data_IF_296039035672
#
_entry.id   IF_296039035672
#
_cell.length_a   1.000
_cell.length_b   1.000
_cell.length_c   1.000
_cell.angle_alpha   90.00
_cell.angle_beta   90.00
_cell.angle_gamma   90.00
#
_symmetry.space_group_name_H-M   'P 1'
#
loop_
_entity.id
_entity.type
_entity.pdbx_description
1 polymer ?
#
# COMPACT_ATOMS: atom_id res chain seq x y z
N UNK A 1 -8.28 22.96 20.80
CA UNK A 1 -8.72 23.44 19.67
C UNK A 1 -7.71 22.16 18.26
N UNK A 2 -8.94 21.57 17.87
CA UNK A 2 -8.00 20.32 16.75
C UNK A 2 -8.04 21.23 15.46
N UNK A 3 -6.82 21.80 15.23
CA UNK A 3 -6.32 22.60 14.09
C UNK A 3 -5.00 21.88 13.41
N UNK A 4 -4.86 21.34 12.25
CA UNK A 4 -3.83 20.86 11.93
C UNK A 4 -2.64 21.88 10.81
N UNK A 5 -1.69 22.00 11.06
CA UNK A 5 -0.88 23.14 10.05
C UNK A 5 -0.22 22.67 9.03
N UNK A 6 -0.04 21.41 9.04
CA UNK A 6 0.51 20.39 7.77
C UNK A 6 -0.33 18.84 7.72
N UNK A 7 -0.60 18.82 6.11
CA UNK A 7 -0.92 17.78 6.00
C UNK A 7 -0.07 16.80 6.07
N UNK A 8 1.04 16.48 6.94
CA UNK A 8 1.43 15.53 7.07
C UNK A 8 1.23 14.83 8.70
N UNK A 9 0.75 16.60 9.28
CA UNK A 9 -0.25 15.49 10.55
C UNK A 9 -1.61 14.93 10.26
N UNK A 10 -1.78 15.20 8.95
CA UNK A 10 -3.05 14.29 9.12
C UNK A 10 -3.38 12.44 8.64
N UNK A 11 -1.56 11.97 7.92
CA UNK A 11 -1.31 10.91 7.79
C UNK A 11 -1.72 10.16 9.45
N UNK A 12 -2.12 9.15 9.10
CA UNK A 12 -2.80 8.14 9.82
C UNK A 12 -3.63 7.90 10.57
N UNK A 13 -4.10 7.45 11.46
CA UNK A 13 -4.99 6.75 12.36
C UNK A 13 -6.39 7.16 11.57
N UNK A 14 -6.28 6.04 10.79
CA UNK A 14 -7.35 5.59 9.53
C UNK A 14 -8.51 4.72 10.22
N UNK A 15 -9.39 4.70 9.93
CA UNK A 15 -9.93 4.24 10.64
C UNK A 15 -10.68 2.73 10.23
N UNK A 16 -10.91 1.53 11.56
CA UNK A 16 -11.35 0.00 11.04
C UNK A 16 -13.17 0.22 10.60
N UNK A 17 -13.38 -0.18 9.36
CA UNK A 17 -14.70 -0.45 9.40
C UNK A 17 -15.27 -1.86 10.06
N UNK A 18 -16.36 -2.34 10.00
CA UNK A 18 -17.16 -3.70 9.91
C UNK A 18 -18.17 -3.42 8.81
N UNK A 19 -17.44 -3.84 7.72
CA UNK A 19 -18.69 -4.23 6.46
C UNK A 19 -19.58 -5.25 6.84
N UNK A 20 -20.73 -5.27 7.68
CA UNK A 20 -21.59 -5.42 8.10
C UNK A 20 -22.76 -6.28 6.85
N UNK A 21 -23.06 -5.37 6.30
CA UNK A 21 -23.93 -6.27 4.73
C UNK A 21 -23.14 -6.74 3.81
N UNK A 22 -21.82 -6.45 3.51
CA UNK A 22 -20.93 -7.63 2.99
C UNK A 22 -20.93 -8.85 3.21
N UNK A 23 -20.48 -8.49 4.63
CA UNK A 23 -20.45 -9.85 5.40
C UNK A 23 -21.51 -11.00 5.73
N UNK A 24 -22.86 -10.31 5.60
CA UNK A 24 -24.46 -10.75 5.70
C UNK A 24 -24.36 -11.39 4.44
N UNK A 25 -24.08 -10.76 3.22
CA UNK A 25 -24.51 -11.16 2.25
C UNK A 25 -23.54 -12.46 1.51
N UNK A 26 -22.19 -12.31 1.92
CA UNK A 26 -21.74 -13.83 2.38
C UNK A 26 -22.04 -14.89 2.89
N UNK A 27 -22.17 -14.41 3.96
CA UNK A 27 -22.29 -15.41 5.26
C UNK A 27 -21.49 -15.95 5.93
N UNK A 28 -20.77 -14.73 6.36
CA UNK A 28 -19.14 -14.78 7.30
C UNK A 28 -19.46 -15.53 8.21
N UNK A 29 -19.11 -16.46 8.81
CA UNK A 29 -18.68 -16.87 10.40
C UNK A 29 -17.82 -16.27 11.14
N UNK A 30 -17.02 -15.50 10.92
CA UNK A 30 -15.82 -14.78 11.58
C UNK A 30 -16.08 -13.07 11.13
N UNK A 31 -15.91 -12.98 11.80
CA UNK A 31 -15.66 -11.32 12.16
C UNK A 31 -14.73 -10.26 10.63
N UNK A 32 -15.21 -9.53 9.90
CA UNK A 32 -14.23 -9.00 8.91
C UNK A 32 -14.36 -7.88 9.58
N UNK A 33 -12.87 -7.03 9.76
CA UNK A 33 -12.70 -5.55 9.72
C UNK A 33 -12.05 -5.43 8.81
N UNK A 34 -11.95 -4.08 8.11
CA UNK A 34 -11.26 -3.38 7.35
C UNK A 34 -10.49 -2.13 7.26
N UNK A 35 -9.14 -1.60 7.45
CA UNK A 35 -8.35 -1.13 7.75
C UNK A 35 -8.53 0.03 6.19
N UNK A 36 -9.24 1.30 6.62
CA UNK A 36 -9.49 1.96 5.37
C UNK A 36 -8.50 2.90 4.46
N UNK A 37 -7.29 2.82 4.30
CA UNK A 37 -6.08 3.60 4.05
C UNK A 37 -6.19 5.08 2.87
N UNK A 38 -7.32 4.85 2.46
CA UNK A 38 -7.32 5.87 1.38
C UNK A 38 -8.14 7.24 2.54
N UNK A 39 -8.28 7.09 3.87
CA UNK A 39 -8.73 8.04 4.51
C UNK A 39 -7.43 9.21 5.18
N UNK A 40 -6.59 8.28 4.37
CA UNK A 40 -4.76 9.59 4.21
C UNK A 40 -5.13 10.60 3.49
N UNK A 41 -4.52 11.43 3.70
CA UNK A 41 -4.67 13.16 3.02
C UNK A 41 -4.26 12.56 1.49
N UNK A 42 -3.26 12.29 0.99
CA UNK A 42 -2.82 11.91 -0.01
C UNK A 42 -3.95 10.43 -1.14
N UNK A 43 -4.35 9.78 -0.33
CA UNK A 43 -5.45 8.62 -0.71
C UNK A 43 -5.18 7.75 -0.20
N UNK A 44 -3.90 7.13 0.49
CA UNK A 44 -3.36 5.91 0.24
C UNK A 44 -2.66 5.58 1.58
N UNK A 45 -2.11 4.15 2.05
CA UNK A 45 -1.36 3.74 2.42
C UNK A 45 0.20 4.27 2.15
N UNK A 46 0.51 4.92 1.20
CA UNK A 46 2.03 5.24 0.67
C UNK A 46 2.04 6.10 1.65
N UNK A 47 1.14 7.02 1.68
CA UNK A 47 1.51 8.25 2.84
C UNK A 47 1.64 8.12 3.79
N UNK A 48 2.02 6.98 5.10
CA UNK A 48 2.69 7.07 5.95
C UNK A 48 4.39 6.86 5.12
N UNK A 49 4.27 5.81 4.44
CA UNK A 49 5.41 5.51 3.88
C UNK A 49 6.45 6.73 3.37
N UNK A 50 5.82 7.22 2.97
CA UNK A 50 6.29 8.92 2.18
C UNK A 50 6.70 9.56 3.08
N UNK A 51 6.33 9.72 4.11
CA UNK A 51 5.97 10.54 5.75
C UNK A 51 7.37 10.35 5.96
N UNK A 52 7.64 8.79 6.64
CA UNK A 52 8.25 7.92 7.51
C UNK A 52 9.29 8.01 6.54
N UNK A 53 9.78 7.90 5.05
CA UNK A 53 11.21 7.88 4.37
C UNK A 53 11.60 9.26 4.55
N UNK A 54 10.75 10.08 4.11
CA UNK A 54 11.35 11.97 4.08
C UNK A 54 11.56 12.17 5.69
N UNK A 55 11.00 11.79 7.01
CA UNK A 55 11.51 12.31 7.97
C UNK A 55 12.58 11.14 8.52
N UNK A 56 13.20 9.99 8.07
CA UNK A 56 14.17 9.38 8.48
C UNK A 56 15.68 10.26 7.61
N UNK A 57 15.12 10.52 6.46
CA UNK A 57 16.37 11.31 5.12
C UNK A 57 16.23 12.34 6.07
N UNK A 58 15.54 13.50 6.51
CA UNK A 58 15.90 14.56 7.31
C UNK A 58 16.64 14.27 8.68
N UNK A 59 16.18 12.88 9.68
CA UNK A 59 17.01 12.82 10.91
C UNK A 59 18.25 12.41 10.32
N UNK A 60 18.59 11.91 9.71
CA UNK A 60 19.99 11.04 9.44
C UNK A 60 20.81 12.29 7.91
N UNK A 61 20.20 13.08 8.39
CA UNK A 61 21.30 14.53 7.20
C UNK A 61 21.42 13.93 6.04
N UNK A 62 20.69 13.10 5.65
CA UNK A 62 20.71 12.45 3.61
C UNK A 62 19.75 13.26 2.86
N UNK A 63 18.47 14.33 3.52
CA UNK A 63 18.06 15.10 3.30
C UNK A 63 17.45 16.44 4.12
N UNK A 64 18.70 17.35 2.93
CA UNK A 64 18.54 18.80 3.75
C UNK A 64 17.32 19.68 3.18
N UNK A 65 17.35 20.83 3.78
CA UNK A 65 16.05 21.80 3.90
C UNK A 65 16.05 22.14 1.79
N UNK A 66 15.18 22.11 1.67
CA UNK A 66 15.05 22.43 -0.13
C UNK A 66 15.76 21.90 -0.80
N UNK A 67 16.20 20.48 -0.79
CA UNK A 67 16.70 19.46 -1.03
C UNK A 67 15.59 18.66 -1.96
N UNK A 68 16.02 17.67 -2.46
CA UNK A 68 15.22 16.91 -4.24
C UNK A 68 14.92 15.37 -3.63
N UNK A 69 14.04 15.16 -3.65
CA UNK A 69 13.40 13.66 -3.82
C UNK A 69 13.35 13.16 -4.78
N UNK A 70 13.40 11.80 -5.09
CA UNK A 70 13.47 11.60 -6.21
C UNK A 70 13.26 9.76 -6.12
N UNK A 71 12.12 9.29 -6.97
CA UNK A 71 11.69 8.00 -6.83
C UNK A 71 11.37 7.38 -8.04
N UNK A 72 11.69 6.49 -8.39
CA UNK A 72 10.97 5.54 -10.02
C UNK A 72 9.94 4.89 -9.51
N UNK A 73 8.62 5.64 -9.48
CA UNK A 73 7.49 5.44 -10.07
C UNK A 73 5.89 5.83 -10.08
N UNK A 74 5.15 5.53 -10.32
CA UNK A 74 3.98 5.69 -11.21
C UNK A 74 2.57 5.90 -10.48
N UNK A 75 2.99 4.71 -9.29
CA UNK A 75 1.58 4.90 -8.32
C UNK A 75 1.86 5.57 -6.75
N UNK A 76 1.35 5.01 -6.36
CA UNK A 76 1.06 5.75 -4.45
C UNK A 76 1.87 6.20 -4.14
N UNK A 77 2.82 5.16 -4.08
CA UNK A 77 4.39 6.20 -3.75
C UNK A 77 4.76 7.75 -3.84
N UNK A 78 4.42 7.61 -5.47
CA UNK A 78 4.90 8.91 -6.07
C UNK A 78 3.75 9.58 -5.51
N UNK A 79 2.64 9.47 -5.63
CA UNK A 79 1.45 10.94 -5.05
C UNK A 79 1.47 11.00 -3.23
N UNK A 80 2.47 10.07 -2.40
CA UNK A 80 2.49 10.33 -1.23
C UNK A 80 3.97 10.87 -1.47
N UNK A 81 5.01 11.32 -1.92
CA UNK A 81 6.04 12.01 -1.83
C UNK A 81 5.78 12.96 -2.64
N UNK A 82 5.36 13.00 -3.47
CA UNK A 82 4.74 14.41 -3.95
C UNK A 82 4.14 15.26 -2.86
N UNK A 83 2.40 14.57 -2.41
CA UNK A 83 1.99 15.48 -1.84
C UNK A 83 3.10 15.95 0.00
N UNK A 84 3.74 14.88 0.57
CA UNK A 84 4.08 15.35 2.00
C UNK A 84 5.62 15.78 1.36
N UNK A 85 6.13 15.89 0.37
CA UNK A 85 7.63 15.97 0.62
C UNK A 85 7.42 17.64 0.01
N UNK A 86 6.44 18.00 -1.12
CA UNK A 86 6.34 19.29 -1.19
C UNK A 86 5.72 20.40 -0.05
N UNK A 87 4.87 19.64 0.62
CA UNK A 87 4.24 20.63 1.78
C UNK A 87 5.01 20.88 3.05
N UNK A 88 6.67 19.84 2.83
CA UNK A 88 7.96 20.34 3.18
C UNK A 88 8.97 21.13 2.84
N UNK A 89 8.34 21.57 1.54
CA UNK A 89 9.38 22.45 0.89
C UNK A 89 10.57 21.82 -0.06
N UNK A 90 10.11 20.58 -0.22
CA UNK A 90 11.53 19.65 -0.97
C UNK A 90 10.54 19.70 -2.72
N UNK A 91 11.08 19.67 -3.34
CA UNK A 91 11.72 19.34 -4.92
C UNK A 91 11.02 17.66 -5.05
N UNK A 92 10.40 17.48 -5.80
CA UNK A 92 10.09 15.81 -6.16
C UNK A 92 10.33 15.34 -7.68
N UNK A 93 11.28 14.75 -8.11
CA UNK A 93 11.32 14.08 -9.17
C UNK A 93 10.63 12.87 -9.28
N UNK A 94 10.18 12.59 -10.07
CA UNK A 94 9.62 11.12 -10.19
C UNK A 94 9.48 10.76 -11.58
N UNK A 95 10.34 9.78 -11.88
CA UNK A 95 10.70 8.50 -13.08
C UNK A 95 9.71 7.52 -13.36
N UNK A 96 9.40 7.86 -14.59
CA UNK A 96 8.24 7.00 -15.05
C UNK A 96 8.21 6.44 -16.37
N UNK A 97 7.96 5.20 -17.13
CA UNK A 97 7.70 4.97 -18.44
C UNK A 97 6.71 5.28 -19.16
N UNK A 98 7.20 6.13 -20.46
CA UNK A 98 5.96 7.23 -21.03
C UNK A 98 4.58 6.29 -21.19
N UNK A 99 4.58 4.82 -21.38
CA UNK A 99 3.32 3.71 -21.04
C UNK A 99 1.87 4.83 -20.35
N UNK A 100 2.65 4.95 -19.43
CA UNK A 100 2.18 5.03 -17.75
C UNK A 100 0.83 6.07 -18.01
N UNK A 101 -0.63 5.75 -17.58
CA UNK A 101 -2.04 6.44 -17.96
C UNK A 101 -1.32 8.05 -17.84
N UNK A 102 -2.46 8.69 -18.38
CA UNK A 102 -1.89 10.44 -18.22
C UNK A 102 -3.01 10.45 -17.15
N UNK A 103 -4.12 10.30 -16.59
CA UNK A 103 -4.49 10.19 -15.70
C UNK A 103 -3.31 10.73 -14.25
N UNK A 104 -2.58 9.27 -14.32
CA UNK A 104 -1.76 8.88 -12.95
C UNK A 104 -0.49 10.36 -13.24
N UNK A 105 -0.04 10.74 -14.47
CA UNK A 105 0.91 11.94 -15.09
C UNK A 105 0.25 13.53 -14.48
N UNK A 106 -1.45 13.31 -14.93
CA UNK A 106 -1.53 14.70 -14.33
C UNK A 106 -2.04 14.73 -12.37
N UNK A 107 -2.15 13.75 -11.83
CA UNK A 107 -2.74 13.73 -10.84
C UNK A 107 -1.24 14.10 -9.90
N UNK A 108 0.16 13.24 -10.05
CA UNK A 108 1.49 13.57 -9.90
C UNK A 108 1.81 15.37 -10.21
N UNK A 109 1.21 15.28 -11.20
CA UNK A 109 1.63 17.06 -11.62
C UNK A 109 1.14 18.33 -11.14
N UNK A 110 -0.44 17.85 -10.70
CA UNK A 110 -0.91 18.70 -9.83
C UNK A 110 -0.87 18.84 -8.26
N UNK A 111 0.15 17.98 -7.91
CA UNK A 111 0.79 17.96 -6.33
C UNK A 111 2.36 18.53 -6.51
N UNK A 112 2.71 19.17 -7.99
CA UNK A 112 3.97 20.04 -7.93
C UNK A 112 5.34 18.72 -8.84
N UNK A 113 4.89 17.50 -8.37
CA UNK A 113 6.00 16.67 -8.81
C UNK A 113 6.48 17.13 -10.44
N UNK A 114 7.99 17.28 -10.38
CA UNK A 114 8.52 17.30 -11.59
C UNK A 114 8.52 15.59 -12.17
N UNK A 115 7.92 15.75 -13.74
CA UNK A 115 8.04 14.03 -14.20
C UNK A 115 9.00 13.71 -15.74
N UNK A 116 9.70 12.56 -15.05
CA UNK A 116 10.94 12.13 -15.89
C UNK A 116 10.14 11.27 -16.98
N UNK A 117 9.87 11.45 -18.35
CA UNK A 117 9.11 9.94 -18.66
C UNK A 117 10.27 9.63 -19.28
N UNK A 118 10.53 7.84 -18.96
CA UNK A 118 11.74 7.27 -19.66
C UNK A 118 10.88 6.41 -21.35
N UNK A 119 11.48 5.48 -22.14
CA UNK A 119 11.16 5.27 -23.09
C UNK A 119 10.62 3.84 -22.49
N UNK A 120 9.32 3.69 -23.47
CA UNK A 120 8.58 2.88 -22.82
C UNK A 120 8.98 0.67 -23.12
N UNK A 121 9.70 0.88 -24.09
CA UNK A 121 10.62 -0.28 -24.01
C UNK A 121 11.72 -0.49 -22.93
N UNK A 122 12.00 0.62 -22.26
CA UNK A 122 13.06 0.28 -20.92
C UNK A 122 11.78 0.14 -19.55
N UNK A 123 10.53 0.07 -19.51
CA UNK A 123 9.68 -0.15 -17.82
C UNK A 123 10.14 0.41 -17.42
N UNK A 124 9.91 0.14 -16.23
CA UNK A 124 10.28 0.39 -14.82
C UNK A 124 12.11 0.06 -14.77
N UNK A 125 12.38 -1.01 -15.38
CA UNK A 125 14.00 -0.56 -15.29
C UNK A 125 14.73 0.77 -15.70
N UNK A 126 14.26 0.89 -17.04
CA UNK A 126 14.48 2.02 -17.24
C UNK A 126 14.22 3.71 -16.26
N UNK A 127 13.57 3.44 -16.01
CA UNK A 127 12.66 4.72 -15.12
C UNK A 127 13.89 4.27 -13.98
N UNK A 128 14.30 3.60 -12.71
CA UNK A 128 14.62 2.99 -12.26
C UNK A 128 16.46 3.61 -12.43
N UNK A 129 17.09 3.31 -13.50
CA UNK A 129 18.21 3.37 -14.10
C UNK A 129 18.26 5.18 -14.21
N UNK A 130 17.16 5.92 -15.01
CA UNK A 130 17.48 7.52 -14.86
C UNK A 130 17.25 8.06 -13.46
N UNK A 131 16.23 7.06 -12.37
CA UNK A 131 16.15 8.05 -11.07
C UNK A 131 17.47 8.18 -10.47
N UNK A 132 18.29 6.77 -10.27
CA UNK A 132 19.66 7.01 -10.05
C UNK A 132 20.81 8.05 -10.73
N UNK A 133 20.27 8.05 -12.12
CA UNK A 133 21.56 9.04 -13.04
C UNK A 133 21.11 10.13 -12.25
N UNK A 134 19.47 10.71 -12.18
CA UNK A 134 19.10 12.25 -11.56
C UNK A 134 19.60 12.53 -9.92
N UNK A 135 19.54 11.02 -9.13
CA UNK A 135 19.83 11.20 -7.92
C UNK A 135 21.27 11.73 -7.66
N UNK A 136 22.33 11.04 -8.90
CA UNK A 136 23.58 11.19 -8.81
C UNK A 136 24.11 12.72 -9.51
N UNK A 137 23.44 13.31 -10.22
CA UNK A 137 23.39 14.60 -10.70
C UNK A 137 22.83 15.40 -9.82
N UNK A 138 22.31 15.23 -9.30
CA UNK A 138 21.20 16.59 -8.42
C UNK A 138 22.01 16.77 -7.28
N UNK A 139 22.57 17.87 -6.56
CA UNK A 139 23.25 18.13 -5.40
C UNK A 139 21.61 17.61 -4.38
N UNK A 140 22.14 17.47 -3.16
CA UNK A 140 21.57 17.69 -1.96
C UNK A 140 19.97 16.76 -2.43
N UNK A 141 20.40 15.46 -3.01
CA UNK A 141 19.00 15.00 -3.60
C UNK A 141 19.02 13.49 -2.59
N UNK A 142 17.99 13.35 -2.50
CA UNK A 142 17.63 11.93 -1.92
C UNK A 142 16.68 10.54 -2.62
N UNK A 143 17.50 9.59 -2.99
CA UNK A 143 16.42 8.58 -3.71
C UNK A 143 15.73 7.67 -2.65
N UNK A 144 14.31 7.64 -2.57
CA UNK A 144 13.51 7.28 -1.08
C UNK A 144 13.72 5.53 -1.46
N UNK A 145 13.49 4.79 -2.52
CA UNK A 145 13.77 3.97 -2.61
C UNK A 145 12.80 2.58 -1.92
N UNK A 146 11.67 2.64 -2.28
CA UNK A 146 10.49 2.57 -1.51
C UNK A 146 10.64 0.46 -1.41
N UNK A 147 11.65 0.45 -2.28
CA UNK A 147 11.27 -1.64 -2.42
C UNK A 147 12.47 -1.88 -1.13
N UNK A 148 13.63 -1.46 -0.95
CA UNK A 148 14.75 -1.30 0.09
C UNK A 148 14.96 -0.65 1.64
N UNK A 149 13.96 0.40 1.74
CA UNK A 149 14.57 1.42 2.50
C UNK A 149 13.34 1.02 3.67
N UNK A 150 14.42 0.39 4.70
CA UNK A 150 14.18 0.04 5.85
C UNK A 150 12.78 1.24 6.45
N UNK A 151 12.46 2.32 6.58
CA UNK A 151 11.54 3.38 6.84
C UNK A 151 10.03 3.12 6.36
N UNK A 152 10.28 2.14 5.30
CA UNK A 152 8.54 1.57 4.80
C UNK A 152 8.32 0.77 6.24
N UNK A 153 8.71 -0.33 6.20
CA UNK A 153 8.26 -1.30 7.39
C UNK A 153 7.98 -0.99 8.70
N UNK A 154 9.12 0.44 8.75
CA UNK A 154 9.15 1.14 10.24
C UNK A 154 7.44 1.51 10.14
N UNK A 155 7.31 2.86 9.30
CA UNK A 155 5.60 2.98 9.16
C UNK A 155 5.07 2.66 9.78
N UNK A 156 4.49 1.21 9.56
CA UNK A 156 3.30 0.62 9.49
C UNK A 156 3.97 -0.22 11.10
N UNK A 157 5.02 -0.35 11.49
CA UNK A 157 5.32 -0.78 12.97
C UNK A 157 4.60 0.22 13.72
N UNK A 158 5.42 1.48 13.64
CA UNK A 158 4.94 2.56 14.53
C UNK A 158 3.90 3.24 14.32
N UNK A 159 3.18 3.15 13.67
CA UNK A 159 1.73 3.59 12.95
C UNK A 159 0.74 2.51 12.92
N UNK A 160 0.50 2.12 12.04
CA UNK A 160 -0.36 0.80 11.17
C UNK A 160 -0.27 -0.28 12.77
N UNK A 161 0.35 -0.97 12.77
CA UNK A 161 -0.03 -1.93 13.93
C UNK A 161 -0.17 -1.58 15.06
N UNK A 162 0.11 -0.59 16.01
CA UNK A 162 -0.43 -0.16 17.01
C UNK A 162 -2.21 0.42 16.80
N UNK A 163 -2.40 1.18 15.64
CA UNK A 163 -3.90 1.34 15.45
C UNK A 163 -4.42 0.53 15.40
N UNK A 164 -4.47 -0.61 14.30
CA UNK A 164 -4.90 -2.17 14.18
C UNK A 164 -5.26 -2.38 16.04
N UNK A 165 -4.20 -2.60 16.56
CA UNK A 165 -3.93 -3.21 17.64
C UNK A 165 -4.76 -2.44 18.73
N UNK A 166 -4.70 -1.16 18.85
CA UNK A 166 -5.69 0.23 20.12
C UNK A 166 -6.92 -0.48 19.07
N UNK A 167 -7.79 0.01 17.72
CA UNK A 167 -8.89 -0.14 17.75
C UNK A 167 -9.74 -1.04 17.72
N UNK A 168 -8.89 -2.73 18.35
CA UNK A 168 -9.83 -3.74 18.42
C UNK A 168 -9.54 -4.07 19.62
N UNK A 169 -8.97 -3.46 20.58
CA UNK A 169 -8.70 -3.77 22.04
C UNK A 169 -7.94 -5.03 22.04
N UNK A 170 -6.85 -4.90 21.09
CA UNK A 170 -6.42 -6.45 20.75
C UNK A 170 -6.39 -7.37 20.77
N UNK A 171 -7.78 -7.54 19.99
CA UNK A 171 -8.73 -8.47 19.99
C UNK A 171 -8.67 -8.79 17.85
N UNK A 172 -7.79 -9.27 17.48
CA UNK A 172 -6.94 -9.56 16.08
C UNK A 172 -6.83 -10.89 16.08
N UNK A 173 -7.20 -11.89 15.41
CA UNK A 173 -6.42 -13.21 15.32
C UNK A 173 -5.78 -13.50 13.60
N UNK A 174 -6.73 -12.47 13.26
CA UNK A 174 -5.45 -12.48 11.55
C UNK A 174 -6.23 -11.10 10.98
N UNK A 175 -4.39 -10.92 10.48
CA UNK A 175 -4.17 -9.51 9.48
C UNK A 175 -3.84 -9.90 8.25
N UNK A 176 -4.35 -9.81 7.12
CA UNK A 176 -4.62 -9.54 5.88
C UNK A 176 -3.85 -8.69 4.87
N UNK A 177 -2.99 -8.54 4.64
CA UNK A 177 -2.21 -7.35 3.53
C UNK A 177 -1.82 -8.01 2.18
N UNK A 178 -2.11 -7.01 1.33
CA UNK A 178 -1.41 -7.18 -0.36
C UNK A 178 0.30 -7.13 -0.52
N UNK A 179 1.04 -7.54 -0.86
CA UNK A 179 2.49 -7.18 -1.15
C UNK A 179 2.64 -6.52 -2.46
N UNK A 180 3.03 -5.33 -2.35
CA UNK A 180 3.52 -4.60 -3.38
C UNK A 180 5.31 -4.50 -2.57
N UNK A 181 5.29 -3.54 -1.73
CA UNK A 181 6.66 -3.32 -1.46
C UNK A 181 7.23 -4.51 -0.39
N UNK A 182 6.23 -5.15 0.51
CA UNK A 182 6.09 -5.66 1.86
C UNK A 182 6.12 -5.00 2.88
N UNK A 183 6.72 -3.71 3.13
CA UNK A 183 6.60 -3.19 4.48
C UNK A 183 5.28 -3.19 5.19
N UNK A 184 4.02 -3.01 4.36
CA UNK A 184 2.99 -3.34 5.14
C UNK A 184 3.06 -4.41 5.83
N UNK A 185 2.56 -5.59 5.36
CA UNK A 185 2.55 -6.98 6.11
C UNK A 185 3.38 -7.18 6.77
N UNK A 186 5.05 -6.61 6.46
CA UNK A 186 6.36 -6.99 7.65
C UNK A 186 6.45 -5.88 8.73
N UNK A 187 5.58 -4.72 8.34
CA UNK A 187 5.73 -3.64 9.85
C UNK A 187 4.44 -3.98 10.55
N UNK A 188 3.32 -4.23 10.19
CA UNK A 188 2.44 -4.35 11.10
C UNK A 188 2.20 -5.97 11.44
N UNK A 189 2.78 -6.88 11.08
CA UNK A 189 3.03 -8.27 11.14
C UNK A 189 3.83 -8.47 12.58
N UNK A 190 4.91 -7.77 12.52
CA UNK A 190 5.86 -7.77 13.28
C UNK A 190 5.34 -7.00 14.97
N UNK A 191 4.54 -5.86 14.52
CA UNK A 191 4.35 -5.52 16.06
C UNK A 191 3.14 -6.35 15.95
N UNK A 192 2.19 -7.00 15.54
CA UNK A 192 1.13 -7.58 16.26
C UNK A 192 1.75 -9.01 16.70
N UNK A 193 2.62 -9.18 16.28
CA UNK A 193 3.22 -10.64 16.40
C UNK A 193 4.18 -10.41 18.23
N UNK A 194 4.95 -9.23 18.34
CA UNK A 194 5.59 -8.71 19.55
C UNK A 194 4.19 -8.97 20.79
N UNK A 195 2.94 -8.43 19.92
CA UNK A 195 2.09 -8.34 21.26
C UNK A 195 1.05 -9.29 21.91
N UNK A 196 1.09 -10.36 20.68
CA UNK A 196 0.41 -11.81 20.36
C UNK A 196 0.77 -12.78 19.35
N UNK A 197 2.01 -13.15 19.99
CA UNK A 197 2.41 -13.96 18.48
C UNK A 197 1.12 -14.96 17.98
N UNK A 198 0.37 -15.40 18.41
CA UNK A 198 -0.51 -16.59 17.97
C UNK A 198 -1.27 -15.48 16.76
N UNK A 199 -1.48 -13.96 16.87
CA UNK A 199 -1.93 -13.00 15.32
C UNK A 199 -1.32 -14.23 14.32
N UNK A 200 -2.23 -14.74 13.23
CA UNK A 200 -1.95 -15.12 11.93
C UNK A 200 -1.73 -13.92 10.92
N UNK A 201 -0.47 -13.81 10.66
CA UNK A 201 -0.35 -12.79 9.67
C UNK A 201 -0.30 -13.40 8.06
N UNK A 202 -0.63 -13.07 7.09
CA UNK A 202 -1.43 -13.50 5.42
C UNK A 202 -1.21 -12.55 4.91
N UNK A 203 -0.07 -12.72 4.08
CA UNK A 203 0.27 -11.97 2.76
C UNK A 203 -0.99 -12.49 1.75
N UNK A 204 -0.90 -11.24 1.07
CA UNK A 204 -1.65 -11.64 -0.28
C UNK A 204 -0.80 -11.53 -1.46
N UNK A 205 -0.76 -12.03 -2.56
CA UNK A 205 0.11 -11.80 -3.84
C UNK A 205 -1.16 -12.17 -5.30
N UNK A 206 -0.48 -11.69 -6.61
CA UNK A 206 -1.30 -12.32 -7.73
C UNK A 206 -1.25 -13.88 -7.92
N UNK A 207 -2.56 -14.13 -8.11
CA UNK A 207 -1.85 -15.37 -8.57
C UNK A 207 -1.63 -15.61 -10.01
N UNK A 208 -1.42 -14.96 -10.80
CA UNK A 208 -0.87 -14.90 -12.37
C UNK A 208 0.84 -14.52 -12.01
N UNK A 209 1.33 -14.20 -11.14
CA UNK A 209 2.28 -14.30 -10.26
C UNK A 209 3.00 -14.33 -8.87
N UNK A 210 2.67 -15.70 -8.30
CA UNK A 210 3.04 -16.43 -7.09
C UNK A 210 4.68 -16.81 -6.58
N UNK A 211 4.96 -15.53 -6.67
CA UNK A 211 6.98 -15.55 -6.46
C UNK A 211 6.55 -15.71 -4.68
N UNK A 212 5.82 -15.15 -3.94
CA UNK A 212 6.01 -15.65 -2.57
C UNK A 212 5.73 -17.05 -2.04
N UNK A 213 4.68 -17.80 -2.77
CA UNK A 213 4.52 -19.46 -2.69
C UNK A 213 5.67 -19.93 -3.78
N UNK A 214 6.22 -19.67 -4.34
CA UNK A 214 7.24 -20.40 -4.50
C UNK A 214 7.00 -20.53 -6.25
N UNK A 215 6.23 -19.96 -7.21
CA UNK A 215 6.14 -19.67 -8.61
C UNK A 215 6.85 -18.85 -8.95
N UNK A 216 6.48 -18.61 -10.68
CA UNK A 216 7.11 -17.45 -11.23
C UNK A 216 6.56 -15.95 -11.19
N UNK A 217 7.23 -14.68 -11.71
CA UNK A 217 6.75 -14.02 -12.19
C UNK A 217 5.85 -14.09 -13.21
N UNK A 218 5.20 -13.45 -13.44
CA UNK A 218 3.48 -13.16 -14.67
C UNK A 218 2.84 -12.21 -14.36
N UNK A 219 2.60 -11.64 -15.65
CA UNK A 219 2.12 -10.29 -15.84
C UNK A 219 0.19 -10.76 -15.35
N UNK A 220 -0.22 -9.84 -14.98
CA UNK A 220 -0.97 -9.43 -13.91
C UNK A 220 -1.73 -8.11 -13.40
N UNK A 221 -3.22 -7.78 -13.66
CA UNK A 221 -3.94 -6.48 -13.46
C UNK A 221 -4.14 -5.76 -12.37
N UNK A 222 -3.63 -6.82 -11.24
CA UNK A 222 -3.81 -6.25 -9.50
C UNK A 222 -2.94 -5.44 -8.95
N UNK A 223 -2.84 -4.23 -9.53
CA UNK A 223 -2.32 -3.11 -9.92
C UNK A 223 -1.72 -2.65 -7.86
N UNK A 224 -0.42 -2.60 -7.75
CA UNK A 224 -0.56 -2.31 -6.26
C UNK A 224 0.48 -2.96 -5.96
N UNK A 225 -0.46 -4.53 -6.27
CA UNK A 225 1.04 -5.34 -5.42
C UNK A 225 1.74 -6.51 -6.43
N UNK A 226 2.62 -7.33 -6.08
CA UNK A 226 3.21 -8.16 -6.81
C UNK A 226 4.14 -7.54 -7.80
N UNK A 227 5.28 -6.62 -7.51
CA UNK A 227 6.15 -6.41 -8.05
C UNK A 227 7.04 -7.09 -9.32
N UNK A 228 6.54 -8.55 -9.06
CA UNK A 228 7.47 -9.46 -10.11
C UNK A 228 8.71 -9.76 -9.34
N UNK A 229 9.22 -9.70 -8.01
CA UNK A 229 10.50 -10.15 -7.57
C UNK A 229 10.05 -9.70 -6.31
N UNK A 230 11.07 -10.77 -4.97
CA UNK A 230 10.66 -10.41 -3.68
C UNK A 230 10.90 -8.90 -3.03
N UNK A 231 10.53 -8.44 -2.60
CA UNK A 231 10.88 -7.25 -2.46
C UNK A 231 12.03 -7.23 -0.81
N UNK A 232 13.46 -6.57 -0.80
CA UNK A 232 14.34 -6.50 0.59
C UNK A 232 12.87 -6.26 1.76
N UNK A 233 12.44 -5.23 1.60
CA UNK A 233 11.29 -4.99 2.73
C UNK A 233 10.44 -5.91 3.41
N UNK A 234 10.35 -7.21 2.49
CA UNK A 234 9.48 -8.60 2.73
C UNK A 234 10.01 -9.09 3.77
N UNK A 235 9.53 -9.23 4.97
CA UNK A 235 9.87 -10.36 5.96
C UNK A 235 9.36 -10.79 5.94
N UNK A 236 9.86 -12.50 5.06
CA UNK A 236 9.40 -13.51 5.09
C UNK A 236 9.13 -14.43 6.59
N UNK A 237 10.03 -14.55 7.59
CA UNK A 237 9.95 -14.95 8.81
C UNK A 237 8.56 -14.69 9.40
N UNK A 238 7.66 -13.31 9.85
CA UNK A 238 6.81 -12.92 9.82
C UNK A 238 5.53 -12.94 9.48
N UNK A 239 5.41 -13.67 8.49
CA UNK A 239 4.53 -13.93 7.26
C UNK A 239 4.18 -15.59 8.00
N UNK A 240 2.97 -16.06 8.40
CA UNK A 240 2.29 -17.32 8.39
C UNK A 240 1.90 -18.05 7.20
N UNK A 241 0.86 -17.71 6.44
CA UNK A 241 0.54 -18.13 5.09
C UNK A 241 0.45 -17.07 3.73
N UNK A 242 0.89 -17.51 2.47
CA UNK A 242 0.53 -16.51 1.54
C UNK A 242 -0.29 -17.37 0.93
N UNK A 243 -1.70 -16.38 0.47
CA UNK A 243 -2.42 -16.71 -0.19
C UNK A 243 -2.69 -16.18 -1.75
N UNK A 244 -2.52 -16.63 -2.62
CA UNK A 244 -2.62 -16.22 -4.53
C UNK A 244 -4.12 -15.81 -4.33
N UNK A 245 -4.31 -14.57 -5.07
CA UNK A 245 -5.90 -14.23 -5.81
C UNK A 245 -5.55 -13.74 -6.94
N UNK A 246 -6.93 -14.18 -7.59
CA UNK A 246 -7.05 -13.76 -9.05
C UNK A 246 -7.81 -12.51 -9.05
N UNK A 247 -7.48 -11.80 -10.29
CA UNK A 247 -8.43 -10.78 -10.38
C UNK A 247 -9.88 -10.65 -10.81
N UNK A 248 -10.17 -11.60 -10.92
CA UNK A 248 -11.67 -12.09 -10.61
C UNK A 248 -12.35 -11.92 -9.43
N UNK A 249 -11.45 -12.50 -8.41
CA UNK A 249 -11.86 -12.43 -7.22
C UNK A 249 -11.81 -11.17 -6.39
N UNK A 250 -10.56 -10.23 -6.76
CA UNK A 250 -10.74 -8.88 -6.57
C UNK A 250 -11.35 -7.75 -6.82
N UNK A 251 -11.45 -8.00 -7.94
CA UNK A 251 -12.77 -7.23 -8.61
C UNK A 251 -14.25 -7.34 -8.20
N UNK A 252 -14.34 -8.66 -8.03
CA UNK A 252 -16.02 -9.22 -7.41
C UNK A 252 -16.01 -8.77 -6.02
N UNK A 253 -14.66 -8.67 -5.30
CA UNK A 253 -14.87 -8.29 -3.74
C UNK A 253 -14.72 -6.42 -3.71
N UNK A 254 -14.08 -5.83 -4.23
CA UNK A 254 -14.51 -4.40 -4.45
C UNK A 254 -15.60 -4.32 -5.18
N UNK A 255 -16.31 -4.53 -6.13
CA UNK A 255 -17.54 -4.10 -6.42
C UNK A 255 -18.19 -4.22 -5.63
N UNK A 256 -18.42 -5.58 -4.84
CA UNK A 256 -19.53 -6.08 -3.69
C UNK A 256 -19.23 -5.21 -2.81
N UNK A 257 -18.17 -4.63 -2.30
CA UNK A 257 -18.21 -3.68 -1.12
C UNK A 257 -18.60 -2.32 -1.57
N UNK A 258 -18.50 -2.03 -2.41
CA UNK A 258 -19.12 -1.02 -2.77
C UNK A 258 -20.73 -0.89 -2.90
N UNK A 259 -21.44 -1.90 -3.19
CA UNK A 259 -22.62 -2.17 -3.67
C UNK A 259 -23.35 -2.40 -1.90
N UNK A 260 -22.77 -3.25 -1.05
CA UNK A 260 -22.97 -3.09 -0.18
C UNK A 260 -22.65 -1.93 1.03
N UNK A 261 -21.73 -1.65 0.90
CA UNK A 261 -21.37 -0.63 2.21
C UNK A 261 -20.92 0.95 1.68
N UNK A 262 -21.32 1.07 0.39
CA UNK A 262 -21.17 2.65 0.03
C UNK A 262 -19.20 2.71 -0.24
N UNK A 263 -18.59 1.91 0.02
CA UNK A 263 -16.79 2.35 0.00
C UNK A 263 -16.09 1.49 -1.26
N UNK A 264 -15.59 2.83 -1.55
CA UNK A 264 -15.25 2.89 -3.31
C UNK A 264 -13.75 2.25 -2.97
N UNK A 265 -13.00 1.09 -3.08
CA UNK A 265 -11.48 0.63 -3.16
C UNK A 265 -10.59 0.41 -4.08
N UNK A 266 -9.70 0.33 -4.32
CA UNK A 266 -8.88 -0.13 -5.15
C UNK A 266 -8.49 -1.38 -5.53
N UNK A 267 -8.61 -1.92 -6.68
CA UNK A 267 -7.57 -3.51 -7.20
C UNK A 267 -7.26 -4.36 -6.21
N UNK A 268 -6.04 -3.62 -4.93
CA UNK A 268 -5.08 -4.49 -4.33
C UNK A 268 -6.46 -4.37 -2.86
N UNK A 269 -6.71 -3.65 -2.92
CA UNK A 269 -7.80 -3.65 -1.27
C UNK A 269 -9.26 -4.90 -1.80
N UNK A 270 -9.22 -5.01 -2.71
CA UNK A 270 -10.44 -5.94 -3.28
C UNK A 270 -9.66 -7.39 -3.30
N UNK A 271 -8.59 -7.73 -4.01
CA UNK A 271 -7.43 -8.92 -3.42
C UNK A 271 -7.62 -9.23 -1.65
N UNK A 272 -6.92 -8.26 -0.93
CA UNK A 272 -7.17 -8.53 0.31
C UNK A 272 -8.37 -8.81 1.13
N UNK A 273 -9.46 -8.17 0.62
CA UNK A 273 -10.35 -8.65 1.22
C UNK A 273 -11.11 -9.90 0.69
N UNK A 274 -10.80 -10.11 -0.67
CA UNK A 274 -11.25 -11.37 -0.84
C UNK A 274 -10.67 -12.61 -0.12
N UNK A 275 -9.02 -12.62 -0.08
CA UNK A 275 -8.55 -13.22 0.86
C UNK A 275 -8.97 -13.62 2.66
N UNK A 276 -9.54 -12.30 3.01
CA UNK A 276 -10.01 -12.47 4.17
C UNK A 276 -11.70 -12.55 4.26
N UNK A 277 -12.18 -12.84 3.11
CA UNK A 277 -13.74 -13.59 2.68
C UNK A 277 -13.36 -14.88 2.81
N UNK A 278 -12.22 -15.87 2.09
CA UNK A 278 -11.77 -16.76 2.07
C UNK A 278 -11.28 -17.84 3.32
N UNK A 279 -10.69 -16.88 4.35
CA UNK A 279 -9.82 -17.00 5.66
C UNK A 279 -11.23 -17.47 6.35
N UNK A 280 -12.59 -15.94 6.66
CA UNK A 280 -13.68 -16.34 6.83
C UNK A 280 -14.61 -17.48 7.35
N UNK A 281 -14.06 -17.99 5.58
CA UNK A 281 -15.46 -19.25 5.36
C UNK A 281 -14.77 -20.81 6.20
N UNK A 282 -13.80 -20.50 6.69
CA UNK A 282 -12.95 -21.77 6.90
C UNK A 282 -13.15 -21.89 8.06
N UNK A 283 -13.87 -23.16 8.83
CA UNK A 283 -14.49 -23.52 10.00
C UNK A 283 -13.49 -23.39 11.20
N UNK A 284 -12.28 -23.51 11.20
CA UNK A 284 -11.41 -23.06 12.02
C UNK A 284 -10.66 -21.61 12.44
N UNK A 285 -11.73 -20.76 11.64
CA UNK A 285 -11.90 -19.11 11.88
C UNK A 285 -12.98 -18.73 11.96
N UNK A 286 -13.99 -19.93 12.74
CA UNK A 286 -15.68 -19.36 12.90
C UNK A 286 -15.35 -18.21 14.52
N UNK A 287 -15.89 -17.38 14.43
CA UNK A 287 -15.86 -16.32 15.63
C UNK A 287 -14.53 -15.89 15.71
N UNK A 288 -13.69 -16.26 14.84
CA UNK A 288 -12.09 -15.51 14.78
C UNK A 288 -12.72 -13.81 14.51
N UNK A 289 -11.86 -12.93 14.51
CA UNK A 289 -11.52 -11.15 14.14
C UNK A 289 -10.45 -11.61 13.03
N UNK A 290 -10.70 -10.71 11.82
CA UNK A 290 -9.81 -11.06 10.69
C UNK A 290 -9.98 -8.97 10.39
N UNK A 291 -8.74 -8.94 10.01
CA UNK A 291 -8.20 -7.02 10.02
C UNK A 291 -7.73 -7.38 8.33
N UNK A 292 -8.37 -6.87 7.31
CA UNK A 292 -8.12 -6.77 6.12
C UNK A 292 -7.60 -4.78 5.67
N UNK A 293 -5.99 -4.83 5.50
CA UNK A 293 -5.98 -3.77 5.05
C UNK A 293 -6.21 -3.08 3.49
N UNK A 294 -7.17 -2.41 3.43
CA UNK A 294 -7.83 -1.87 2.54
C UNK A 294 -6.47 -0.33 1.63
N UNK A 295 -5.68 -1.08 0.82
CA UNK A 295 -4.78 0.16 0.61
C UNK A 295 -4.94 1.54 0.04
N UNK A 296 -5.74 1.67 -0.93
CA UNK A 296 -6.14 3.03 -1.56
C UNK A 296 -7.52 3.17 -2.15
N UNK A 297 -8.14 4.26 -2.08
CA UNK A 297 -9.04 4.45 -3.31
C UNK A 297 -9.64 4.30 -4.60
N UNK A 298 -10.73 3.98 -4.70
CA UNK A 298 -11.37 3.09 -6.00
C UNK A 298 -11.19 4.32 -6.95
N UNK A 299 -11.38 5.48 -7.24
CA UNK A 299 -11.39 6.80 -7.86
C UNK A 299 -10.07 7.00 -9.31
N UNK A 300 -9.11 6.03 -8.55
CA UNK A 300 -7.94 5.82 -9.33
C UNK A 300 -7.83 4.63 -10.52
N UNK A 301 -9.07 3.93 -10.23
CA UNK A 301 -9.23 2.67 -11.29
C UNK A 301 -10.79 2.76 -12.12
N UNK A 302 -11.00 4.22 -11.96
CA UNK A 302 -12.71 4.34 -12.68
C UNK A 302 -12.47 3.69 -14.43
N UNK A 303 -11.22 4.13 -15.13
CA UNK A 303 -10.49 4.09 -15.94
C UNK A 303 -10.14 2.27 -16.55
N UNK A 304 -10.05 1.47 -15.25
CA UNK A 304 -9.65 0.16 -15.44
C UNK A 304 -10.76 -0.93 -15.81
N UNK A 305 -10.50 -2.15 -16.08
CA UNK A 305 -11.53 -2.99 -15.82
C UNK A 305 -12.11 -3.52 -14.79
N UNK A 306 -11.88 -3.08 -13.71
CA UNK A 306 -12.40 -2.89 -12.24
C UNK A 306 -13.53 -2.56 -12.34
N UNK A 307 -14.47 -1.46 -12.79
CA UNK A 307 -15.81 -1.00 -13.19
C UNK A 307 -16.22 -0.98 -14.22
N UNK A 308 -15.27 -0.93 -15.27
CA UNK A 308 -16.39 -1.57 -16.67
C UNK A 308 -16.62 -3.23 -16.75
N UNK A 309 -18.33 -3.02 -17.34
CA UNK A 309 -19.44 -3.90 -17.54
C UNK A 309 -18.46 -4.97 -18.39
#
# INVERSE_FOLDING_TARGET
MNIYRSASQLVGHTPLLQPVRYSQQLQLPATVLVKLEYFNPAGSVKDRVALEMIETAEKDGKLLPGGTIVEPTSGNTGIGLAAMGIARGYKVILTMPESMSVERRQMLAAYGAQLVLTPAKGGMVGAVEKAKEIAAETPNSFLAGQFDNPANPRAHYRTTGPEIWHDTDGQVDIFVAGVGTGGTVSGVGRYLKEKNPNVKIVAVEPAASPLLSGGKAGGHGIQGIGANFVPQNFDRSVVDEVIPVWEKGAYAATRLLAATEGVLVGISSGAALHAAGELARRPENAGKTIVALLPDTGDRYLSTPLFQE
#
